data_IF_798991400070
#
_entry.id   IF_798991400070
#
_cell.length_a   1.000
_cell.length_b   1.000
_cell.length_c   1.000
_cell.angle_alpha   90.00
_cell.angle_beta   90.00
_cell.angle_gamma   90.00
#
_symmetry.space_group_name_H-M   'P 1'
#
loop_
_entity.id
_entity.type
_entity.pdbx_description
1 polymer ?
#
# COMPACT_ATOMS: atom_id res chain seq x y z
N UNK A 1 -5.35 -21.94 -7.80
CA UNK A 1 -6.58 -22.09 -7.59
C UNK A 1 -6.47 -21.11 -6.30
N UNK A 2 -7.37 -20.22 -6.51
CA UNK A 2 -7.39 -19.00 -4.98
C UNK A 2 -8.16 -20.33 -3.64
N UNK A 3 -7.63 -20.33 -2.56
CA UNK A 3 -8.46 -21.24 -1.86
C UNK A 3 -9.82 -20.76 -1.38
N UNK A 4 -9.75 -19.53 -1.13
CA UNK A 4 -10.88 -18.54 -0.24
C UNK A 4 -11.23 -17.19 -1.13
N UNK A 5 -13.33 -17.54 -1.11
CA UNK A 5 -14.25 -16.54 -1.43
C UNK A 5 -13.54 -15.50 -0.82
N UNK A 6 -13.81 -14.13 -1.51
CA UNK A 6 -13.82 -13.08 -0.73
C UNK A 6 -14.91 -12.86 0.53
N UNK A 7 -16.06 -13.13 0.69
CA UNK A 7 -16.96 -13.37 1.48
C UNK A 7 -16.29 -14.14 2.88
N UNK A 8 -15.76 -15.64 2.43
CA UNK A 8 -14.85 -16.44 3.50
C UNK A 8 -13.82 -15.36 4.13
N UNK A 9 -12.75 -15.15 3.23
CA UNK A 9 -11.74 -14.53 3.77
C UNK A 9 -11.97 -13.25 4.85
N UNK A 10 -12.72 -12.46 4.67
CA UNK A 10 -13.39 -11.05 5.27
C UNK A 10 -14.22 -11.63 6.05
N UNK A 11 -14.72 -12.38 6.35
CA UNK A 11 -15.38 -13.13 8.02
C UNK A 11 -13.81 -14.02 8.85
N UNK A 12 -13.24 -14.42 7.77
CA UNK A 12 -11.93 -15.08 8.89
C UNK A 12 -10.96 -14.09 9.43
N UNK A 13 -10.75 -12.96 8.54
CA UNK A 13 -10.46 -11.73 9.02
C UNK A 13 -10.51 -11.17 10.13
N UNK A 14 -11.56 -10.75 10.26
CA UNK A 14 -12.08 -9.98 11.02
C UNK A 14 -12.62 -10.91 12.63
N UNK A 15 -12.33 -12.01 12.25
CA UNK A 15 -12.81 -13.07 13.25
C UNK A 15 -11.59 -13.47 14.41
N UNK A 16 -10.14 -12.70 13.66
CA UNK A 16 -9.42 -13.26 13.34
C UNK A 16 -8.50 -14.89 13.59
N UNK A 17 -9.32 -15.30 12.35
CA UNK A 17 -9.02 -16.80 12.34
C UNK A 17 -8.58 -17.07 11.39
N UNK A 18 -7.95 -15.95 10.12
CA UNK A 18 -7.55 -16.06 9.08
C UNK A 18 -6.05 -16.84 8.96
N UNK A 19 -5.77 -17.97 8.60
CA UNK A 19 -5.08 -18.75 8.40
C UNK A 19 -3.45 -18.15 7.58
N UNK A 20 -2.50 -18.22 7.50
CA UNK A 20 -1.26 -17.85 6.91
C UNK A 20 -1.04 -18.45 6.01
N UNK A 21 -1.04 -17.60 4.39
CA UNK A 21 -0.56 -17.95 3.26
C UNK A 21 -2.35 -17.48 2.97
N UNK A 22 -3.46 -17.33 3.17
CA UNK A 22 -4.44 -17.50 2.84
C UNK A 22 -4.42 -16.47 1.71
N UNK A 23 -5.22 -17.43 0.61
CA UNK A 23 -5.44 -16.30 -1.20
C UNK A 23 -6.72 -16.54 -1.43
N UNK A 24 -6.93 -15.75 -1.80
CA UNK A 24 -8.01 -14.80 -1.91
C UNK A 24 -7.98 -14.61 -3.70
N UNK A 25 -8.90 -14.92 -4.81
CA UNK A 25 -8.78 -15.31 -5.81
C UNK A 25 -9.17 -13.68 -7.02
N UNK A 26 -10.42 -13.03 -5.99
CA UNK A 26 -10.73 -11.63 -6.60
C UNK A 26 -10.28 -10.42 -5.68
N UNK A 27 -10.80 -9.12 -5.54
CA UNK A 27 -10.72 -8.48 -4.24
C UNK A 27 -11.35 -8.91 -3.13
N UNK A 28 -10.28 -8.42 -2.26
CA UNK A 28 -11.22 -7.95 -0.84
C UNK A 28 -11.47 -6.79 -0.49
N UNK A 29 -12.32 -6.35 0.13
CA UNK A 29 -12.95 -5.27 0.49
C UNK A 29 -13.00 -5.39 2.35
N UNK A 30 -11.95 -5.11 3.18
CA UNK A 30 -12.58 -4.64 4.69
C UNK A 30 -12.38 -3.38 5.01
N UNK A 31 -13.43 -2.29 4.13
CA UNK A 31 -13.13 -1.17 4.74
C UNK A 31 -14.25 -0.93 5.40
N UNK A 32 -13.79 0.14 6.28
CA UNK A 32 -14.52 0.15 7.35
C UNK A 32 -14.78 -0.56 8.60
N UNK A 33 -14.07 -2.12 8.55
CA UNK A 33 -14.08 -3.18 9.62
C UNK A 33 -12.79 -2.34 10.72
N UNK A 34 -13.15 -2.62 11.96
CA UNK A 34 -12.29 -2.75 13.05
C UNK A 34 -10.94 -3.85 12.87
N UNK A 35 -10.45 -3.88 11.93
CA UNK A 35 -8.96 -4.76 12.23
C UNK A 35 -8.50 -4.21 12.44
N UNK A 36 -7.40 -4.59 13.09
CA UNK A 36 -5.91 -4.23 13.63
C UNK A 36 -4.94 -4.70 12.60
N UNK A 37 -4.84 -5.66 12.40
CA UNK A 37 -3.93 -6.87 11.60
C UNK A 37 -4.59 -7.32 10.27
N UNK A 38 -3.47 -7.84 9.35
CA UNK A 38 -4.07 -8.79 8.19
C UNK A 38 -3.25 -10.10 8.41
N UNK A 39 -3.45 -11.29 7.70
CA UNK A 39 -2.91 -12.15 8.08
C UNK A 39 -1.20 -12.33 7.51
N UNK A 40 -0.43 -13.18 7.71
CA UNK A 40 0.85 -13.26 7.57
C UNK A 40 0.89 -14.00 6.01
N UNK A 41 1.27 -13.33 4.69
CA UNK A 41 1.62 -14.31 3.67
C UNK A 41 0.13 -14.03 2.69
N UNK A 42 -0.62 -12.98 3.31
CA UNK A 42 -1.95 -12.71 2.29
C UNK A 42 -1.78 -12.75 1.16
N UNK A 43 -2.19 -13.37 0.11
CA UNK A 43 -2.13 -12.95 -1.64
C UNK A 43 -3.64 -12.73 -1.74
N UNK A 44 -4.03 -11.79 -2.62
CA UNK A 44 -5.20 -11.22 -3.13
C UNK A 44 -5.16 -11.27 -4.81
N UNK A 45 -5.45 -11.94 -5.29
CA UNK A 45 -5.90 -11.74 -6.81
C UNK A 45 -6.19 -10.56 -7.22
N UNK A 46 -7.23 -9.67 -6.68
CA UNK A 46 -7.57 -8.62 -7.07
C UNK A 46 -6.62 -7.40 -6.46
N UNK A 47 -7.75 -6.31 -6.27
CA UNK A 47 -7.75 -4.80 -5.48
C UNK A 47 -7.86 -5.33 -4.07
N UNK A 48 -6.74 -5.22 -3.02
CA UNK A 48 -6.92 -4.96 -1.79
C UNK A 48 -7.67 -3.59 -1.19
N UNK A 49 -8.81 -3.20 -0.41
CA UNK A 49 -9.29 -2.30 0.14
C UNK A 49 -8.93 -2.58 1.78
N UNK A 50 -8.50 -1.51 2.30
CA UNK A 50 -8.01 -1.29 3.83
C UNK A 50 -8.64 0.18 4.14
N UNK A 51 -9.72 1.01 3.62
CA UNK A 51 -9.72 1.86 3.84
C UNK A 51 -10.62 2.27 5.56
N UNK A 52 -10.03 2.89 6.26
CA UNK A 52 -11.17 3.25 7.44
C UNK A 52 -10.89 1.97 8.45
N UNK A 53 -9.97 1.39 8.30
CA UNK A 53 -9.52 0.31 9.23
C UNK A 53 -8.37 0.67 10.27
N UNK A 54 -8.03 0.14 11.33
CA UNK A 54 -7.29 0.47 12.65
C UNK A 54 -6.11 -0.34 12.14
N UNK A 55 -5.96 -0.48 11.08
CA UNK A 55 -4.87 -1.42 10.64
C UNK A 55 -3.53 -0.07 10.85
N UNK A 56 -2.28 -0.91 11.66
CA UNK A 56 -1.32 0.15 11.96
C UNK A 56 0.26 -0.46 11.35
N UNK A 57 -0.05 -1.60 10.14
CA UNK A 57 1.21 -2.38 9.66
C UNK A 57 0.98 -3.08 8.73
N UNK A 58 0.61 -3.15 7.44
CA UNK A 58 1.26 -4.44 6.76
C UNK A 58 1.66 -5.24 7.20
N UNK A 59 1.32 -6.90 6.94
CA UNK A 59 1.93 -8.18 7.18
C UNK A 59 3.16 -8.36 6.43
N UNK A 60 3.88 -9.33 6.56
CA UNK A 60 5.29 -10.05 5.81
C UNK A 60 4.55 -10.81 4.79
N UNK A 61 5.10 -10.34 3.57
CA UNK A 61 4.69 -10.98 2.34
C UNK A 61 3.27 -10.72 1.62
N UNK A 62 2.34 -9.46 1.93
CA UNK A 62 1.52 -9.22 1.23
C UNK A 62 1.50 -9.29 -0.10
N UNK A 63 0.80 -9.74 -1.03
CA UNK A 63 0.79 -10.00 -2.41
C UNK A 63 -0.66 -9.73 -3.16
N UNK A 64 -0.74 -8.33 -4.10
CA UNK A 64 -1.65 -8.07 -4.26
C UNK A 64 -1.99 -7.95 -5.44
N UNK A 65 -2.90 -8.15 -6.62
CA UNK A 65 -2.85 -8.79 -7.78
C UNK A 65 -3.75 -7.65 -8.88
N UNK A 66 -4.10 -6.63 -8.09
CA UNK A 66 -4.51 -4.99 -8.37
C UNK A 66 -4.23 -4.33 -7.60
N UNK A 67 -4.90 -3.41 -7.18
CA UNK A 67 -4.32 -1.82 -6.22
C UNK A 67 -4.90 -2.23 -4.78
N UNK A 68 -3.79 -1.61 -3.99
CA UNK A 68 -3.95 -1.46 -2.45
C UNK A 68 -4.03 0.16 -2.13
N UNK A 69 -5.81 0.03 -1.61
CA UNK A 69 -6.23 0.96 -1.55
C UNK A 69 -6.06 1.30 0.44
N UNK A 70 -5.35 2.56 0.44
CA UNK A 70 -4.85 2.83 1.84
C UNK A 70 -5.83 4.19 2.33
N UNK A 71 -6.95 4.45 1.62
CA UNK A 71 -7.85 5.83 2.03
C UNK A 71 -8.12 5.86 3.15
N UNK A 72 -8.12 7.27 3.36
CA UNK A 72 -8.78 7.63 4.82
C UNK A 72 -7.69 7.32 6.15
N UNK A 73 -8.28 6.73 7.47
CA UNK A 73 -7.96 7.37 9.08
C UNK A 73 -6.97 5.76 9.15
N UNK A 74 -6.17 5.15 8.33
CA UNK A 74 -5.28 4.33 8.60
C UNK A 74 -4.12 4.66 9.47
N UNK A 75 -4.35 4.09 10.53
CA UNK A 75 -3.25 4.28 11.12
C UNK A 75 -1.54 3.44 11.28
N UNK A 76 -1.45 2.89 9.63
CA UNK A 76 -0.65 2.83 8.90
C UNK A 76 0.74 3.56 9.61
N UNK A 77 1.71 2.73 9.54
CA UNK A 77 3.04 3.52 10.03
C UNK A 77 3.90 3.58 8.65
N UNK A 78 4.57 4.91 8.34
CA UNK A 78 5.13 4.58 7.26
C UNK A 78 6.83 5.26 6.97
N UNK A 79 7.51 4.36 6.20
CA UNK A 79 7.36 3.85 4.66
C UNK A 79 6.70 2.29 5.71
N UNK A 80 5.59 1.79 4.90
CA UNK A 80 5.37 0.20 4.77
C UNK A 80 6.64 -0.36 4.71
N UNK A 81 6.57 -2.19 5.42
CA UNK A 81 7.01 -2.99 4.32
C UNK A 81 6.52 -3.44 3.01
N UNK A 82 7.80 -3.93 2.32
CA UNK A 82 7.39 -4.14 1.04
C UNK A 82 6.64 -5.37 0.72
N UNK A 83 5.37 -4.94 -0.30
CA UNK A 83 4.78 -5.97 -0.65
C UNK A 83 4.96 -6.10 -2.03
N UNK A 84 4.48 -6.91 -2.55
CA UNK A 84 4.39 -7.46 -4.29
C UNK A 84 3.28 -7.39 -4.62
N UNK A 85 3.28 -7.27 -6.31
CA UNK A 85 2.25 -7.51 -6.92
C UNK A 85 2.33 -8.54 -7.34
N UNK A 86 0.93 -8.99 -7.86
CA UNK A 86 0.87 -10.63 -8.54
C UNK A 86 1.62 -10.53 -10.22
N UNK A 87 2.45 -11.27 -10.27
CA UNK A 87 2.60 -11.43 -12.01
C UNK A 87 4.04 -10.14 -11.65
N UNK A 88 4.19 -9.51 -11.37
CA UNK A 88 5.33 -8.38 -11.26
C UNK A 88 6.37 -8.90 -10.16
N UNK A 89 7.86 -8.71 -10.64
CA UNK A 89 9.36 -9.10 -9.93
C UNK A 89 9.23 -8.18 -8.63
N UNK A 90 8.76 -6.64 -9.24
CA UNK A 90 8.96 -5.50 -8.50
C UNK A 90 8.45 -5.40 -6.89
N UNK A 91 8.87 -5.23 -6.13
CA UNK A 91 8.18 -4.87 -4.65
C UNK A 91 8.04 -3.71 -4.43
N UNK A 92 6.14 -3.57 -3.58
CA UNK A 92 6.23 -1.63 -3.76
C UNK A 92 6.35 -1.51 -2.36
N UNK A 93 6.17 -0.41 -1.41
CA UNK A 93 5.99 0.05 -0.54
C UNK A 93 5.18 1.70 -0.39
N UNK A 94 4.45 1.71 0.34
CA UNK A 94 3.66 2.97 0.68
C UNK A 94 5.31 4.13 1.63
N UNK A 95 5.07 5.11 0.81
CA UNK A 95 6.30 5.90 1.84
C UNK A 95 5.10 7.05 2.41
N UNK A 96 3.74 7.41 2.03
CA UNK A 96 3.17 8.36 2.56
C UNK A 96 1.11 8.27 2.24
N UNK A 97 0.96 8.98 2.77
CA UNK A 97 -0.62 8.85 2.36
C UNK A 97 -1.13 10.03 3.28
N UNK A 98 -1.90 11.12 2.50
CA UNK A 98 -2.71 11.80 2.68
C UNK A 98 -4.45 11.44 3.10
N UNK A 99 -4.59 10.09 3.12
CA UNK A 99 -6.26 9.57 3.44
C UNK A 99 -6.22 9.63 1.71
N UNK A 100 -6.27 10.21 0.74
CA UNK A 100 -6.89 10.32 -0.62
C UNK A 100 -5.54 9.67 -1.78
N UNK A 101 -4.38 10.04 -1.53
CA UNK A 101 -3.41 9.52 -2.12
C UNK A 101 -2.23 8.72 -2.00
N UNK A 102 -1.85 7.52 -2.12
CA UNK A 102 -0.19 7.42 -1.71
C UNK A 102 0.56 7.65 -2.52
N UNK A 103 1.67 8.02 -1.90
CA UNK A 103 3.15 7.54 -2.22
C UNK A 103 3.48 6.37 -2.40
N UNK A 104 3.87 5.47 -3.04
CA UNK A 104 4.94 4.55 -3.15
C UNK A 104 6.13 4.28 -4.02
N UNK A 105 6.90 3.73 -3.65
CA UNK A 105 7.79 3.24 -4.38
C UNK A 105 7.94 1.83 -4.63
N UNK A 106 8.66 1.73 -5.91
CA UNK A 106 9.19 0.28 -6.06
C UNK A 106 10.90 0.14 -5.74
N UNK A 107 10.96 -1.10 -5.70
CA UNK A 107 12.22 -1.91 -5.25
C UNK A 107 13.12 -1.40 -6.36
N UNK A 108 12.91 -1.09 -7.67
CA UNK A 108 13.53 -0.54 -8.46
C UNK A 108 13.61 0.89 -8.69
N UNK A 109 13.50 1.50 -7.36
CA UNK A 109 13.68 3.36 -7.40
C UNK A 109 12.28 4.19 -8.16
N UNK A 110 11.29 3.70 -8.61
CA UNK A 110 10.20 4.48 -9.40
C UNK A 110 9.33 4.77 -8.08
N UNK A 111 8.86 5.91 -8.67
CA UNK A 111 7.29 6.71 -7.14
C UNK A 111 6.39 6.91 -8.51
N UNK A 112 5.44 6.15 -7.56
CA UNK A 112 3.92 6.31 -8.17
C UNK A 112 2.48 6.88 -7.04
N UNK A 113 1.95 7.89 -7.55
CA UNK A 113 1.15 8.10 -6.69
C UNK A 113 -0.26 8.81 -7.39
N UNK A 114 -1.03 7.44 -7.38
CA UNK A 114 -2.59 7.02 -8.47
C UNK A 114 -1.94 7.14 -9.90
N UNK A 115 -2.42 7.85 -10.76
CA UNK A 115 -2.52 7.89 -12.02
C UNK A 115 -0.61 8.67 -12.25
N UNK A 116 -0.20 9.19 -11.56
CA UNK A 116 1.06 10.02 -11.49
C UNK A 116 2.17 9.15 -11.52
N UNK A 117 3.47 9.29 -12.19
CA UNK A 117 4.51 8.09 -13.08
C UNK A 117 4.47 7.31 -13.26
N UNK A 118 5.20 6.31 -13.51
CA UNK A 118 6.33 6.05 -12.74
C UNK A 118 7.15 7.14 -13.12
N UNK A 119 8.13 7.79 -12.01
CA UNK A 119 9.22 8.60 -11.90
C UNK A 119 10.14 8.29 -11.06
N UNK A 120 11.60 9.16 -11.62
CA UNK A 120 12.31 8.80 -11.24
C UNK A 120 12.40 10.13 -9.78
N UNK A 121 13.40 10.12 -8.93
CA UNK A 121 12.89 10.66 -7.94
C UNK A 121 13.35 12.10 -7.86
N UNK A 122 13.78 12.47 -9.17
CA UNK A 122 14.74 14.21 -9.08
C UNK A 122 12.83 14.37 -10.09
N UNK A 123 12.68 13.44 -11.17
CA UNK A 123 10.83 14.25 -11.64
C UNK A 123 9.61 14.09 -10.64
N UNK A 124 9.63 13.29 -9.72
CA UNK A 124 8.93 13.49 -8.74
C UNK A 124 9.39 14.66 -8.11
N UNK A 125 10.29 15.24 -7.60
CA UNK A 125 10.61 16.15 -7.09
C UNK A 125 10.27 17.15 -7.59
N UNK A 126 10.83 17.52 -8.65
CA UNK A 126 10.40 18.34 -10.04
C UNK A 126 8.96 18.44 -10.06
N UNK A 127 7.94 17.69 -10.14
CA UNK A 127 6.60 17.73 -9.57
C UNK A 127 6.06 18.45 -8.48
N UNK A 128 6.67 17.86 -7.37
CA UNK A 128 5.91 18.32 -6.18
C UNK A 128 6.28 19.38 -5.40
N UNK A 129 7.61 19.57 -5.87
CA UNK A 129 9.00 20.69 -4.91
C UNK A 129 8.86 21.69 -5.32
N UNK A 130 7.78 22.35 -6.50
CA UNK A 130 7.54 23.70 -7.07
C UNK A 130 7.10 24.29 -6.09
N UNK A 131 7.57 25.58 -6.42
CA UNK A 131 7.21 27.04 -5.36
C UNK A 131 5.90 27.36 -5.68
N UNK A 132 5.33 26.97 -6.47
CA UNK A 132 3.58 27.68 -6.50
C UNK A 132 3.12 26.27 -6.04
N UNK A 133 3.33 25.07 -5.84
CA UNK A 133 2.63 24.51 -4.68
C UNK A 133 2.51 24.31 -3.17
N UNK A 134 1.55 24.60 -2.72
CA UNK A 134 2.04 24.63 -1.35
C UNK A 134 0.73 24.14 -0.24
N UNK A 135 0.38 22.82 -1.45
CA UNK A 135 -0.87 22.10 -0.44
C UNK A 135 -0.17 20.88 0.48
N UNK A 136 -0.62 20.53 1.48
CA UNK A 136 -0.63 19.80 2.62
C UNK A 136 0.04 18.17 1.97
N UNK A 137 -0.53 17.47 1.00
CA UNK A 137 -0.23 16.52 -0.21
C UNK A 137 1.48 16.79 -0.67
N UNK A 138 1.92 18.45 -1.30
CA UNK A 138 3.11 18.00 -1.69
C UNK A 138 4.07 18.06 -0.53
N UNK A 139 3.60 18.69 0.04
CA UNK A 139 4.95 18.88 1.50
C UNK A 139 5.00 17.52 1.83
N UNK A 140 4.43 16.50 2.51
CA UNK A 140 3.87 15.41 2.73
C UNK A 140 4.85 14.32 2.23
N UNK A 141 4.33 14.39 0.50
CA UNK A 141 5.11 13.38 -0.47
C UNK A 141 6.34 13.86 -0.35
N UNK A 142 7.04 15.35 -0.73
CA UNK A 142 8.30 15.63 -1.04
C UNK A 142 8.98 15.81 0.23
N UNK A 143 8.19 15.62 1.23
CA UNK A 143 9.37 15.20 2.72
C UNK A 143 9.31 13.78 2.54
N UNK A 144 8.62 12.91 2.29
CA UNK A 144 8.92 10.98 2.24
C UNK A 144 9.82 10.72 0.88
N UNK A 145 9.45 11.67 0.08
CA UNK A 145 10.96 11.60 -1.32
C UNK A 145 12.36 11.94 -0.83
N UNK A 146 12.09 13.01 -0.14
CA UNK A 146 13.85 13.28 0.79
C UNK A 146 13.94 12.57 1.56
N UNK A 147 13.39 11.79 2.29
CA UNK A 147 13.69 10.74 3.23
C UNK A 147 14.05 9.57 2.76
N UNK A 148 14.35 9.35 1.55
CA UNK A 148 14.89 8.50 1.18
C UNK A 148 16.03 8.28 0.62
N UNK A 149 16.93 7.90 1.62
CA UNK A 149 18.04 8.36 1.18
C UNK A 149 18.82 7.68 0.12
N UNK A 150 19.56 8.38 -0.39
CA UNK A 150 20.30 8.40 -1.29
C UNK A 150 21.19 6.72 -1.23
N UNK A 151 21.10 5.68 -1.62
CA UNK A 151 21.36 4.23 -1.39
C UNK A 151 22.63 4.20 -0.90
N UNK A 152 22.58 3.78 0.09
CA UNK A 152 24.15 3.67 1.13
C UNK A 152 23.95 2.06 0.26
N UNK A 153 24.37 1.76 -0.70
CA UNK A 153 25.31 0.31 -0.86
C UNK A 153 25.88 -0.04 0.58
#
# INVERSE_FOLDING_TARGET
>A
MAKYTAEKALRLIIAGKAPTGMEVGGYLDLSGTAITALPDGLTVGGSLYLSGTAITALPDGLTVGGYLYLSGETNLKFPTVWYGLTGEATRWRALASDGEYTLSESDTGQLVAGCRGPWTRAQALAHWDRKTRTDERAKLFVAAIKALNEKGE
#
